data_IF_693710143860
#
_entry.id   IF_693710143860
#
_cell.length_a   1.000
_cell.length_b   1.000
_cell.length_c   1.000
_cell.angle_alpha   90.00
_cell.angle_beta   90.00
_cell.angle_gamma   90.00
#
_symmetry.space_group_name_H-M   'P 1'
#
loop_
_entity.id
_entity.type
_entity.pdbx_description
1 polymer ?
#
# COMPACT_ATOMS: atom_id res chain seq x y z
N UNK A 1 -11.78 41.88 -14.63
CA UNK A 1 -11.81 40.56 -13.64
C UNK A 1 -10.51 40.84 -12.43
N UNK A 2 -11.58 41.23 -11.51
CA UNK A 2 -10.12 41.67 -10.45
C UNK A 2 -9.64 40.87 -9.86
N UNK A 3 -8.45 40.80 -10.11
CA UNK A 3 -7.55 38.88 -9.08
C UNK A 3 -7.56 39.52 -7.54
N UNK A 4 -8.07 39.11 -6.81
CA UNK A 4 -8.23 39.22 -5.67
C UNK A 4 -6.79 38.86 -4.74
N UNK A 5 -5.73 39.70 -4.96
CA UNK A 5 -3.93 39.39 -4.81
C UNK A 5 -3.91 38.61 -2.90
N UNK A 6 -5.06 39.29 -2.11
CA UNK A 6 -5.26 38.84 -1.00
C UNK A 6 -5.34 37.46 -0.72
N UNK A 7 -6.02 36.54 -1.55
CA UNK A 7 -6.77 35.48 -1.85
C UNK A 7 -5.59 34.48 -2.07
N UNK A 8 -5.06 35.34 -3.12
CA UNK A 8 -4.07 34.22 -3.53
C UNK A 8 -2.96 33.89 -2.73
N UNK A 9 -2.92 35.10 -1.98
CA UNK A 9 -1.56 35.11 -1.16
C UNK A 9 -1.49 34.54 0.07
N UNK A 10 -2.55 34.02 0.57
CA UNK A 10 -2.71 33.05 1.38
C UNK A 10 -2.80 31.37 0.59
N UNK A 11 -3.58 31.24 -0.42
CA UNK A 11 -3.40 30.11 -0.98
C UNK A 11 -2.18 29.56 -0.98
N UNK A 12 -1.25 30.52 -1.57
CA UNK A 12 0.28 30.31 -2.06
C UNK A 12 0.93 29.69 -0.63
N UNK A 13 1.13 30.46 0.18
CA UNK A 13 1.12 31.04 1.76
C UNK A 13 1.10 29.22 2.31
N UNK A 14 -0.41 28.73 2.52
CA UNK A 14 -0.58 27.32 2.92
C UNK A 14 0.16 26.47 1.90
N UNK A 15 -0.16 26.28 0.38
CA UNK A 15 0.59 25.28 -0.09
C UNK A 15 1.68 25.65 0.21
N UNK A 16 2.88 26.66 -0.35
CA UNK A 16 4.25 26.43 0.64
C UNK A 16 4.76 25.69 1.43
N UNK A 17 3.38 26.17 2.75
CA UNK A 17 4.05 25.58 3.86
C UNK A 17 4.11 24.20 4.09
N UNK A 18 2.90 23.52 3.84
CA UNK A 18 3.06 22.05 3.34
C UNK A 18 3.50 21.24 2.56
N UNK A 19 4.15 22.51 1.34
CA UNK A 19 5.42 21.80 0.53
C UNK A 19 6.44 21.74 1.35
N UNK A 20 7.28 22.71 2.19
CA UNK A 20 7.89 22.76 3.38
C UNK A 20 7.79 21.21 4.47
N UNK A 21 6.45 21.08 4.92
CA UNK A 21 6.40 20.11 6.30
C UNK A 21 6.57 19.01 5.67
N UNK A 22 6.19 18.38 3.82
CA UNK A 22 6.28 17.28 3.57
C UNK A 22 8.11 16.81 3.47
N UNK A 23 9.01 17.24 3.55
CA UNK A 23 10.33 17.02 3.46
C UNK A 23 10.44 16.64 5.19
N UNK A 24 9.75 17.30 5.68
CA UNK A 24 10.22 17.25 7.38
C UNK A 24 9.74 16.35 7.97
N UNK A 25 8.50 15.59 7.23
CA UNK A 25 7.97 13.99 7.67
C UNK A 25 8.04 13.31 7.03
N UNK A 26 8.91 13.09 5.86
CA UNK A 26 9.93 12.06 5.09
C UNK A 26 11.01 11.86 6.05
N UNK A 27 11.81 13.23 6.53
CA UNK A 27 13.13 13.07 6.90
C UNK A 27 12.47 12.01 8.75
N UNK A 28 11.57 12.32 9.10
CA UNK A 28 10.97 11.84 10.61
C UNK A 28 10.68 10.37 9.84
N UNK A 29 9.74 9.81 9.24
CA UNK A 29 9.33 8.43 9.00
C UNK A 29 10.84 7.78 8.37
N UNK A 30 12.03 8.33 7.62
CA UNK A 30 13.00 7.84 7.64
C UNK A 30 14.20 7.33 9.07
N UNK A 31 14.41 8.31 9.56
CA UNK A 31 14.63 8.25 10.70
C UNK A 31 13.93 7.39 12.12
N UNK A 32 13.17 7.29 11.63
CA UNK A 32 12.12 6.50 12.84
C UNK A 32 12.69 5.48 12.24
N UNK A 33 12.21 4.73 10.45
CA UNK A 33 12.69 3.39 10.26
C UNK A 33 13.69 3.13 10.32
N UNK A 34 14.91 3.81 10.23
CA UNK A 34 16.05 3.56 10.88
C UNK A 34 16.27 3.17 12.07
N UNK A 35 15.56 3.79 13.16
CA UNK A 35 15.78 3.51 14.42
C UNK A 35 15.21 2.14 14.81
N UNK A 36 13.82 1.97 14.02
CA UNK A 36 13.24 0.40 14.85
C UNK A 36 13.60 -0.87 14.03
N UNK A 37 14.50 -0.01 12.70
CA UNK A 37 14.81 -2.04 11.72
C UNK A 37 15.97 -2.52 12.75
N UNK A 38 16.16 -3.85 12.96
CA UNK A 38 17.71 -4.14 13.28
C UNK A 38 18.41 -4.58 12.19
N UNK A 39 18.76 -3.71 11.31
CA UNK A 39 19.63 -3.76 10.57
C UNK A 39 19.74 -1.72 9.96
N UNK A 40 20.93 -1.61 9.65
CA UNK A 40 20.78 -0.50 9.07
C UNK A 40 20.87 -0.29 7.65
N UNK A 41 19.36 0.83 7.24
CA UNK A 41 18.85 0.66 5.91
C UNK A 41 19.75 1.57 4.89
N UNK A 42 20.42 2.95 5.61
CA UNK A 42 21.42 3.26 5.13
C UNK A 42 22.72 2.55 4.48
N UNK A 43 23.44 1.27 5.30
CA UNK A 43 24.42 0.97 4.79
C UNK A 43 24.18 -0.22 3.76
N UNK A 44 23.14 -0.71 4.05
CA UNK A 44 22.46 -1.57 2.49
C UNK A 44 21.93 -0.72 1.93
N UNK A 45 21.46 -0.24 1.65
CA UNK A 45 20.92 0.71 0.40
C UNK A 45 22.41 1.55 -0.30
N UNK A 46 23.69 2.43 0.60
CA UNK A 46 24.32 2.91 -0.37
C UNK A 46 25.85 2.23 -0.15
N UNK A 47 25.84 1.61 1.00
CA UNK A 47 27.39 0.20 0.58
C UNK A 47 27.61 -0.56 -0.23
N UNK A 48 26.10 -1.15 0.67
CA UNK A 48 25.62 -2.89 -0.03
C UNK A 48 25.04 -3.24 -1.29
N UNK A 49 24.38 -1.59 -1.35
CA UNK A 49 23.80 -1.77 -2.92
C UNK A 49 22.15 -2.51 -3.04
N UNK A 50 21.96 -3.15 -1.75
CA UNK A 50 20.89 -3.96 -1.82
C UNK A 50 19.63 -3.73 -1.73
N UNK A 51 19.10 -4.35 -3.53
CA UNK A 51 18.17 -4.13 -4.06
C UNK A 51 16.93 -4.70 -3.50
N UNK A 52 16.58 -5.64 -3.09
CA UNK A 52 15.33 -5.92 -2.00
C UNK A 52 15.13 -5.28 -1.01
N UNK A 53 16.08 -4.99 -0.27
CA UNK A 53 15.60 -3.56 0.88
C UNK A 53 15.07 -2.45 -0.33
N UNK A 54 15.97 -1.87 -1.34
CA UNK A 54 15.82 -0.61 -1.98
C UNK A 54 14.11 -0.53 -2.30
N UNK A 55 14.01 -1.57 -3.24
CA UNK A 55 12.32 -1.11 -3.51
C UNK A 55 11.37 -1.28 -2.52
N UNK A 56 11.44 -2.39 -1.30
CA UNK A 56 10.80 -2.51 0.03
C UNK A 56 11.41 -0.81 0.42
N UNK A 57 12.27 0.02 0.86
CA UNK A 57 12.38 1.59 1.22
C UNK A 57 11.51 2.29 -0.14
N UNK A 58 11.55 2.43 -0.92
CA UNK A 58 10.87 3.14 -2.15
C UNK A 58 9.28 2.84 -1.78
N UNK A 59 9.00 1.88 -1.97
CA UNK A 59 7.91 1.91 -1.67
C UNK A 59 7.15 2.35 -0.05
N UNK A 60 7.69 1.88 0.83
CA UNK A 60 7.75 3.09 2.05
C UNK A 60 7.55 4.51 1.82
N UNK A 61 8.70 5.35 1.71
CA UNK A 61 8.56 6.42 1.12
C UNK A 61 7.10 6.62 0.13
N UNK A 62 7.46 6.12 -0.70
CA UNK A 62 5.52 6.22 -1.36
C UNK A 62 4.23 6.14 -0.37
N UNK A 63 4.49 5.17 0.44
CA UNK A 63 3.29 4.72 1.52
C UNK A 63 3.27 6.25 2.23
N UNK A 64 3.88 6.64 2.98
CA UNK A 64 4.43 8.09 3.87
C UNK A 64 3.44 8.95 2.95
N UNK A 65 4.16 9.15 1.41
CA UNK A 65 3.61 10.43 0.71
C UNK A 65 1.85 10.50 0.67
N UNK A 66 1.39 9.11 0.47
CA UNK A 66 0.05 8.24 0.28
C UNK A 66 -0.99 9.20 1.24
N UNK A 67 0.16 9.00 2.78
CA UNK A 67 -0.57 9.47 3.91
C UNK A 67 -0.54 10.54 3.82
N UNK A 68 0.58 11.54 3.69
CA UNK A 68 0.43 12.48 4.17
C UNK A 68 -0.74 13.67 2.56
N UNK A 69 -0.95 13.11 1.43
CA UNK A 69 -1.72 13.23 0.75
C UNK A 69 -3.05 13.06 1.75
N UNK A 70 -3.20 12.10 1.84
CA UNK A 70 -4.79 11.96 2.85
C UNK A 70 -4.58 12.91 4.16
N UNK A 71 -4.12 13.31 4.89
CA UNK A 71 -4.21 14.21 5.31
C UNK A 71 -4.04 15.14 4.64
N UNK A 72 -3.77 15.15 4.19
CA UNK A 72 -4.03 17.11 3.38
C UNK A 72 -5.11 17.37 2.93
N UNK A 73 -6.09 16.23 2.26
CA UNK A 73 -7.40 16.78 1.37
C UNK A 73 -8.57 17.06 2.46
N UNK A 74 -8.53 17.13 3.62
CA UNK A 74 -9.26 17.96 4.70
C UNK A 74 -9.51 19.27 4.77
N UNK A 75 -10.72 19.67 4.87
CA UNK A 75 -11.33 21.19 5.09
C UNK A 75 -9.89 22.02 4.86
N UNK A 76 -9.35 23.38 4.74
CA UNK A 76 -8.15 23.90 5.17
C UNK A 76 -9.11 24.97 5.99
N UNK A 77 -8.59 25.38 7.45
CA UNK A 77 -9.61 26.32 8.15
C UNK A 77 -8.24 27.17 8.72
N UNK A 78 -6.87 27.16 8.37
CA UNK A 78 -6.17 28.22 8.38
C UNK A 78 -4.65 27.50 8.51
N UNK A 79 -3.47 28.16 8.13
CA UNK A 79 -2.42 28.16 8.22
C UNK A 79 -1.54 27.09 9.31
N UNK A 80 -2.27 27.56 10.78
CA UNK A 80 -0.89 26.86 11.58
C UNK A 80 -2.00 25.49 11.88
N UNK A 81 -3.62 25.56 11.67
CA UNK A 81 -4.49 24.38 11.97
C UNK A 81 -4.15 23.13 11.09
N UNK A 82 -3.97 23.97 10.13
CA UNK A 82 -3.61 22.45 8.47
C UNK A 82 -2.03 22.20 9.10
N UNK A 83 -0.83 22.87 9.37
CA UNK A 83 0.40 22.36 9.80
C UNK A 83 -0.17 21.38 10.60
N UNK A 84 -0.70 21.71 12.26
CA UNK A 84 -0.56 20.98 13.13
C UNK A 84 -1.58 19.71 12.77
N UNK A 85 -2.43 19.57 12.17
CA UNK A 85 -3.47 18.75 11.46
C UNK A 85 -2.96 17.51 10.46
N UNK A 86 -2.20 18.36 9.39
CA UNK A 86 -1.50 17.58 8.33
C UNK A 86 -0.25 16.53 9.28
N UNK A 87 0.45 17.50 9.84
CA UNK A 87 1.46 17.03 10.41
C UNK A 87 0.97 15.74 11.55
N UNK A 88 0.67 16.20 12.52
CA UNK A 88 -0.32 15.29 13.31
C UNK A 88 -0.83 13.82 12.50
N UNK A 89 -2.01 14.25 11.92
CA UNK A 89 -2.42 13.00 11.07
C UNK A 89 -1.48 11.77 9.98
N UNK A 90 -0.32 13.10 9.90
CA UNK A 90 1.01 11.93 9.15
C UNK A 90 1.92 11.04 9.99
N UNK A 91 1.92 12.09 11.42
CA UNK A 91 2.80 11.11 12.25
C UNK A 91 1.84 10.17 12.80
N UNK A 92 0.78 10.37 12.75
CA UNK A 92 -0.42 8.75 13.03
C UNK A 92 -0.27 8.08 11.88
N UNK A 93 -0.23 8.06 10.93
CA UNK A 93 0.01 7.35 9.80
C UNK A 93 1.38 6.83 9.30
N UNK A 94 2.52 7.72 9.65
CA UNK A 94 3.65 6.66 10.26
C UNK A 94 3.54 5.49 11.14
N UNK A 95 2.96 5.80 12.41
CA UNK A 95 3.09 4.97 13.16
C UNK A 95 1.70 3.40 12.90
N UNK A 96 0.81 4.15 12.10
CA UNK A 96 -0.03 2.70 11.76
C UNK A 96 0.62 2.07 9.81
N UNK A 97 2.31 2.72 9.50
CA UNK A 97 2.97 1.63 8.29
C UNK A 97 3.64 0.74 9.20
N UNK A 98 4.04 1.58 10.32
CA UNK A 98 4.81 0.54 11.09
C UNK A 98 3.93 -0.91 11.23
N UNK A 99 2.94 -0.45 11.87
CA UNK A 99 2.10 -1.97 12.60
C UNK A 99 1.51 -2.70 10.86
N UNK A 100 1.29 -1.84 10.03
CA UNK A 100 1.63 -2.35 8.65
C UNK A 100 2.24 -3.31 8.63
N UNK A 101 3.82 -2.87 8.67
CA UNK A 101 4.83 -3.90 8.25
C UNK A 101 4.77 -4.91 9.62
N UNK A 102 4.46 -4.36 10.58
CA UNK A 102 4.16 -6.08 11.35
C UNK A 102 3.41 -7.03 11.07
N UNK A 103 2.33 -6.28 10.62
CA UNK A 103 1.09 -7.63 10.54
C UNK A 103 1.70 -7.95 8.81
N UNK A 104 2.31 -7.28 7.98
CA UNK A 104 3.17 -7.81 6.66
C UNK A 104 4.28 -9.46 7.08
N UNK A 105 4.70 -8.94 8.67
CA UNK A 105 6.05 -9.82 8.77
C UNK A 105 5.06 -10.93 9.30
N UNK A 106 4.28 -11.29 10.20
CA UNK A 106 3.87 -11.71 11.22
C UNK A 106 2.28 -12.70 10.38
N UNK A 107 1.72 -12.15 9.80
CA UNK A 107 0.21 -13.04 9.34
C UNK A 107 0.66 -12.91 7.58
N UNK A 108 0.82 -12.39 6.95
CA UNK A 108 1.01 -11.92 5.41
C UNK A 108 1.84 -12.93 4.73
N UNK A 109 3.38 -12.85 5.10
CA UNK A 109 4.86 -13.33 5.25
C UNK A 109 5.19 -14.10 6.60
N UNK A 110 4.46 -14.96 7.21
CA UNK A 110 4.59 -16.07 8.30
C UNK A 110 4.67 -17.16 8.25
N UNK A 111 5.59 -17.49 6.61
CA UNK A 111 6.10 -18.84 7.12
C UNK A 111 7.82 -18.37 6.82
N UNK A 112 8.04 -17.41 6.40
CA UNK A 112 10.03 -17.19 6.33
C UNK A 112 10.23 -16.02 7.25
N UNK A 113 11.84 -15.79 6.84
CA UNK A 113 11.85 -14.57 8.08
C UNK A 113 12.17 -13.24 7.03
N UNK A 114 11.56 -11.94 6.86
CA UNK A 114 12.10 -11.30 6.09
C UNK A 114 12.91 -10.59 6.24
N UNK A 115 13.55 -10.40 7.59
CA UNK A 115 14.73 -9.81 7.61
C UNK A 115 15.83 -10.77 7.24
N UNK A 116 15.97 -11.79 7.05
CA UNK A 116 16.99 -12.99 6.25
C UNK A 116 16.76 -12.44 5.32
N UNK A 117 15.66 -12.71 4.57
CA UNK A 117 15.31 -12.54 3.25
C UNK A 117 15.40 -11.66 2.45
N UNK A 118 15.76 -10.19 3.17
CA UNK A 118 15.71 -9.21 2.81
C UNK A 118 17.43 -9.05 3.00
N UNK A 119 18.27 -8.94 3.72
CA UNK A 119 19.30 -8.92 4.07
C UNK A 119 20.75 -9.80 4.15
N UNK A 120 20.03 -10.72 3.64
CA UNK A 120 20.94 -11.74 3.71
C UNK A 120 20.75 -12.60 2.60
N UNK A 121 19.96 -13.10 2.16
CA UNK A 121 19.83 -13.40 0.64
C UNK A 121 19.61 -12.63 -0.04
N UNK A 122 19.34 -11.35 0.07
CA UNK A 122 19.07 -10.04 -1.10
C UNK A 122 17.66 -10.55 -2.25
N UNK A 123 16.72 -11.24 -1.59
CA UNK A 123 15.43 -11.54 -2.35
C UNK A 123 14.50 -10.69 -2.51
N UNK A 124 14.93 -10.45 -4.04
CA UNK A 124 13.92 -9.48 -4.75
C UNK A 124 12.62 -9.99 -4.76
N UNK A 125 12.05 -11.04 -4.72
CA UNK A 125 10.49 -10.82 -4.55
C UNK A 125 10.19 -10.75 -3.18
N UNK A 126 10.74 -11.11 -1.75
CA UNK A 126 10.18 -10.74 -0.68
C UNK A 126 10.33 -8.90 -0.89
N UNK A 127 11.35 -7.96 -1.54
CA UNK A 127 11.53 -6.57 -1.51
C UNK A 127 10.39 -5.91 -1.91
N UNK A 128 9.58 -6.61 -3.15
CA UNK A 128 8.92 -6.47 -4.29
C UNK A 128 7.58 -6.42 -3.09
N UNK A 129 7.26 -7.76 -3.10
CA UNK A 129 6.01 -8.23 -2.11
C UNK A 129 5.69 -6.95 -0.84
N UNK A 130 6.95 -7.10 -0.03
CA UNK A 130 6.81 -6.22 0.80
C UNK A 130 6.37 -4.22 0.32
N UNK A 131 6.77 -4.31 -0.27
CA UNK A 131 6.57 -2.78 -1.51
C UNK A 131 5.04 -2.95 -1.74
N UNK A 132 4.84 -3.73 -2.01
CA UNK A 132 3.16 -4.13 -2.62
C UNK A 132 2.26 -3.40 -1.38
N UNK A 133 3.22 -4.45 -0.48
CA UNK A 133 2.07 -4.28 1.01
C UNK A 133 2.18 -2.73 1.94
N UNK A 134 3.30 -2.24 1.07
CA UNK A 134 3.03 -0.78 1.84
C UNK A 134 2.78 -0.14 1.25
N UNK A 135 2.60 0.05 -0.20
CA UNK A 135 1.74 0.93 -1.05
C UNK A 135 0.52 0.37 -0.51
N UNK A 136 -0.29 -0.86 -0.59
CA UNK A 136 -1.72 -1.01 -0.26
C UNK A 136 -1.83 -0.39 0.64
N UNK A 137 -0.99 -0.13 1.98
CA UNK A 137 -1.58 0.27 3.48
C UNK A 137 -1.17 1.58 3.13
N UNK A 138 -0.49 2.27 2.65
CA UNK A 138 0.01 4.06 2.10
C UNK A 138 -2.03 4.73 1.59
N UNK A 139 -2.21 3.67 0.64
CA UNK A 139 -3.56 4.30 0.44
C UNK A 139 -4.31 4.02 1.25
N UNK A 140 -4.88 2.54 2.27
CA UNK A 140 -6.18 2.55 2.81
C UNK A 140 -5.63 3.66 4.42
N UNK A 141 -4.30 3.99 4.70
CA UNK A 141 -4.40 4.93 5.59
C UNK A 141 -4.50 5.83 5.26
N UNK A 142 -3.73 6.76 3.94
CA UNK A 142 -4.67 8.23 3.30
C UNK A 142 -6.01 8.09 3.35
N UNK A 143 -6.47 7.35 2.49
CA UNK A 143 -8.01 7.58 2.32
C UNK A 143 -8.93 7.46 4.18
N UNK A 144 -8.00 6.42 5.21
CA UNK A 144 -8.85 7.07 6.52
C UNK A 144 -8.68 7.74 7.13
N UNK A 145 -8.11 8.87 6.80
CA UNK A 145 -7.72 10.07 7.38
C UNK A 145 -8.33 10.78 6.73
N UNK A 146 -8.78 11.08 5.94
CA UNK A 146 -9.51 12.04 4.62
C UNK A 146 -10.81 12.08 4.90
N UNK A 147 -11.47 12.83 5.12
CA UNK A 147 -13.13 12.46 5.02
C UNK A 147 -13.50 13.92 6.67
N UNK A 148 -14.57 13.95 6.75
CA UNK A 148 -15.59 14.47 7.57
C UNK A 148 -16.21 13.64 8.89
N UNK A 149 -16.64 13.96 9.94
CA UNK A 149 -17.63 13.60 10.82
C UNK A 149 -16.76 12.23 11.29
N UNK A 150 -15.87 11.90 10.83
CA UNK A 150 -14.80 10.68 12.10
C UNK A 150 -13.65 11.32 12.71
N UNK A 151 -12.79 10.47 12.57
CA UNK A 151 -11.52 11.32 13.68
C UNK A 151 -10.57 9.84 14.09
N UNK A 152 -9.29 9.72 14.90
CA UNK A 152 -8.90 8.74 14.96
C UNK A 152 -9.30 7.53 15.41
N UNK A 153 -10.57 7.56 15.85
CA UNK A 153 -10.78 6.00 16.40
C UNK A 153 -11.35 5.50 14.79
N UNK A 154 -12.31 6.38 13.91
CA UNK A 154 -12.66 5.42 12.78
C UNK A 154 -11.58 5.37 11.64
N UNK A 155 -10.64 6.03 12.10
CA UNK A 155 -9.54 5.85 10.75
C UNK A 155 -8.64 4.63 11.42
N UNK A 156 -8.82 4.15 12.87
CA UNK A 156 -8.33 3.10 13.58
C UNK A 156 -8.88 2.18 13.39
N UNK A 157 -9.93 1.80 13.34
CA UNK A 157 -10.80 0.53 13.32
C UNK A 157 -11.03 0.58 11.47
N UNK A 158 -11.05 1.37 10.43
CA UNK A 158 -11.04 1.02 9.07
C UNK A 158 -9.82 0.61 8.65
N UNK A 159 -8.90 0.97 9.44
CA UNK A 159 -7.55 0.77 9.10
C UNK A 159 -7.49 -0.90 9.71
N UNK A 160 -7.72 -0.86 10.76
CA UNK A 160 -7.55 -2.61 11.31
C UNK A 160 -8.32 -3.71 9.88
N UNK A 161 -9.69 -2.96 9.70
CA UNK A 161 -10.54 -4.02 9.23
C UNK A 161 -9.88 -3.92 7.34
N UNK A 162 -9.14 -3.09 7.25
CA UNK A 162 -8.60 -3.30 5.59
C UNK A 162 -7.27 -3.84 5.78
N UNK A 163 -6.32 -3.87 6.87
CA UNK A 163 -5.08 -4.84 6.87
C UNK A 163 -5.78 -6.04 7.43
N UNK A 164 -7.03 -6.63 8.01
CA UNK A 164 -7.35 -7.96 7.96
C UNK A 164 -8.01 -8.42 6.36
N UNK A 165 -8.38 -7.61 6.41
CA UNK A 165 -8.79 -7.88 4.38
C UNK A 165 -7.71 -8.18 3.43
N UNK A 166 -6.60 -7.24 3.98
CA UNK A 166 -5.18 -7.76 3.24
C UNK A 166 -4.80 -9.35 3.61
N UNK A 167 -5.03 -9.40 5.14
CA UNK A 167 -4.44 -10.88 5.16
C UNK A 167 -5.28 -11.66 4.84
N UNK A 168 -6.89 -11.73 5.11
CA UNK A 168 -7.45 -12.72 4.60
C UNK A 168 -7.42 -12.65 3.00
N UNK A 169 -7.37 -11.64 2.37
CA UNK A 169 -6.98 -12.16 0.74
C UNK A 169 -5.51 -12.59 0.70
N UNK A 170 -4.62 -12.50 1.01
CA UNK A 170 -3.33 -13.34 0.90
C UNK A 170 -3.67 -14.75 1.51
N UNK A 171 -4.42 -15.13 1.98
CA UNK A 171 -5.19 -16.54 1.78
C UNK A 171 -5.64 -17.32 1.12
N UNK A 172 -6.35 -16.25 0.63
CA UNK A 172 -7.44 -16.54 -0.79
C UNK A 172 -6.74 -16.12 -1.97
N UNK A 173 -5.56 -15.76 -2.07
CA UNK A 173 -4.87 -15.58 -3.51
C UNK A 173 -4.12 -16.74 -3.00
N UNK A 174 -3.18 -17.60 -2.00
CA UNK A 174 -2.48 -18.66 -2.53
C UNK A 174 -3.43 -19.59 -2.35
N UNK A 175 -4.73 -19.81 -2.12
CA UNK A 175 -5.39 -20.71 -2.12
C UNK A 175 -5.65 -20.82 -4.13
N UNK A 176 -6.28 -19.61 -4.28
CA UNK A 176 -6.15 -20.08 -5.41
C UNK A 176 -5.64 -20.50 -6.47
N UNK A 177 -3.92 -19.68 -6.37
CA UNK A 177 -2.71 -20.37 -7.30
C UNK A 177 -2.61 -21.77 -7.27
N UNK A 178 -2.03 -22.06 -8.27
CA UNK A 178 -1.64 -23.70 -8.51
C UNK A 178 -0.10 -24.03 -7.45
N UNK A 179 0.53 -22.88 -6.84
CA UNK A 179 1.07 -22.78 -5.81
C UNK A 179 1.29 -22.81 -4.34
N UNK A 180 2.23 -22.75 -3.80
CA UNK A 180 2.67 -21.79 -2.75
C UNK A 180 3.49 -20.77 -2.43
N UNK A 181 2.96 -19.17 -2.24
CA UNK A 181 3.27 -18.65 -2.76
C UNK A 181 4.25 -18.43 -1.81
N UNK A 182 4.11 -18.17 -0.61
CA UNK A 182 5.56 -18.47 0.52
C UNK A 182 6.55 -19.27 0.17
N UNK A 183 6.27 -20.45 -0.10
CA UNK A 183 7.26 -21.19 -0.81
C UNK A 183 7.94 -21.00 -1.98
N UNK A 184 7.27 -20.32 -3.05
CA UNK A 184 7.95 -19.90 -4.01
C UNK A 184 9.15 -18.55 -3.93
N UNK A 185 8.27 -17.51 -2.99
CA UNK A 185 9.21 -16.75 -2.66
C UNK A 185 10.01 -16.92 -1.86
N UNK A 186 10.47 -17.54 -0.90
CA UNK A 186 11.33 -18.36 0.08
C UNK A 186 12.30 -18.73 -1.10
N UNK A 187 11.91 -19.17 -1.94
CA UNK A 187 12.86 -20.07 -3.18
C UNK A 187 13.03 -18.73 -4.17
N UNK A 188 13.61 -17.45 -4.24
CA UNK A 188 14.08 -16.12 -4.45
C UNK A 188 13.14 -16.02 -5.93
N UNK A 189 12.10 -16.79 -6.10
CA UNK A 189 11.35 -16.13 -7.31
C UNK A 189 10.50 -15.04 -7.21
N UNK A 190 11.45 -14.50 -7.48
CA UNK A 190 11.06 -12.56 -7.90
C UNK A 190 9.66 -12.76 -8.45
N UNK A 191 9.14 -13.41 -9.48
CA UNK A 191 7.92 -13.20 -10.52
C UNK A 191 6.75 -13.76 -9.43
N UNK A 192 7.08 -14.69 -8.49
CA UNK A 192 5.99 -14.70 -7.70
C UNK A 192 5.89 -14.03 -6.85
N UNK A 193 6.81 -12.92 -6.36
CA UNK A 193 6.73 -11.88 -5.38
C UNK A 193 6.40 -10.48 -6.09
N UNK A 194 6.43 -10.52 -7.85
CA UNK A 194 6.05 -9.62 -8.30
C UNK A 194 4.06 -9.72 -8.42
N UNK A 195 3.76 -10.85 -8.90
CA UNK A 195 2.28 -11.11 -8.92
C UNK A 195 1.76 -11.28 -7.60
N UNK A 196 2.19 -11.90 -6.66
CA UNK A 196 1.66 -11.02 -5.62
C UNK A 196 1.36 -9.61 -4.98
N UNK A 197 2.91 -9.07 -4.96
CA UNK A 197 2.63 -8.20 -4.88
C UNK A 197 1.59 -6.65 -5.48
N UNK A 198 1.71 -7.06 -6.85
CA UNK A 198 0.67 -6.23 -7.53
C UNK A 198 -1.34 -6.81 -6.98
N UNK A 199 -0.89 -7.24 -6.53
CA UNK A 199 -2.07 -8.19 -6.09
C UNK A 199 -2.62 -7.15 -4.66
N UNK A 200 -1.81 -7.44 -3.61
CA UNK A 200 -1.72 -6.70 -2.73
C UNK A 200 -2.12 -5.11 -3.09
N UNK A 201 -1.58 -4.58 -3.97
CA UNK A 201 -1.89 -3.36 -4.31
C UNK A 201 -3.32 -3.08 -4.98
N UNK A 202 -4.14 -3.84 -5.52
CA UNK A 202 -4.75 -4.06 -6.43
C UNK A 202 -6.00 -4.08 -5.30
N UNK A 203 -5.62 -4.85 -4.64
CA UNK A 203 -7.03 -4.60 -3.35
C UNK A 203 -6.94 -3.65 -2.72
N UNK A 204 -5.60 -3.13 -1.90
CA UNK A 204 -5.29 -1.92 -1.22
C UNK A 204 -6.34 -0.37 -2.26
N UNK A 205 -5.58 -0.58 -3.33
CA UNK A 205 -7.08 0.34 -4.26
C UNK A 205 -8.24 0.68 -4.11
N UNK A 206 -8.37 -0.86 -4.01
CA UNK A 206 -10.18 -0.95 -4.06
C UNK A 206 -10.70 -0.76 -2.38
N UNK A 207 -9.62 -0.82 -1.19
CA UNK A 207 -10.60 -0.73 -0.24
C UNK A 207 -10.01 0.66 0.30
N UNK A 208 -8.94 1.82 -0.49
CA UNK A 208 -8.86 2.78 -0.32
C UNK A 208 -10.44 3.63 -0.44
N UNK A 209 -11.10 3.14 -2.01
CA UNK A 209 -12.75 3.78 -1.91
C UNK A 209 -13.52 2.87 -1.08
N UNK A 210 -13.04 2.25 -0.37
CA UNK A 210 -14.43 1.20 0.57
C UNK A 210 -14.49 2.16 2.29
N UNK A 211 -12.92 2.97 2.42
CA UNK A 211 -12.64 3.86 3.51
C UNK A 211 -12.58 5.15 3.58
N UNK A 212 -12.40 5.76 2.23
CA UNK A 212 -12.50 7.17 2.19
C UNK A 212 -13.75 7.66 1.83
N UNK A 213 -13.48 8.74 2.47
CA UNK A 213 -14.61 10.04 2.51
C UNK A 213 -15.58 10.42 3.85
N UNK A 214 -16.52 10.55 3.76
CA UNK A 214 -16.91 11.37 4.87
C UNK A 214 -17.50 9.97 6.03
N UNK A 215 -17.02 10.09 7.18
CA UNK A 215 -17.77 9.37 8.01
C UNK A 215 -19.35 9.43 8.16
N UNK A 216 -20.10 9.32 7.71
CA UNK A 216 -21.51 9.37 7.94
C UNK A 216 -22.40 8.60 8.95
N UNK A 217 -22.35 7.13 9.27
CA UNK A 217 -22.56 6.07 10.78
C UNK A 217 -21.59 4.76 10.85
N UNK A 218 -21.34 4.21 11.95
CA UNK A 218 -21.07 2.93 11.83
C UNK A 218 -21.67 1.80 10.67
N UNK A 219 -23.05 1.95 10.93
CA UNK A 219 -23.90 0.96 9.61
C UNK A 219 -23.66 1.58 8.30
N UNK A 220 -23.58 2.44 8.14
CA UNK A 220 -23.38 2.76 6.63
C UNK A 220 -22.26 2.75 5.88
N UNK A 221 -20.84 3.03 7.18
CA UNK A 221 -19.14 3.02 6.60
C UNK A 221 -19.11 1.46 6.46
N UNK A 222 -19.45 0.69 7.73
CA UNK A 222 -19.00 -0.83 7.46
C UNK A 222 -20.00 -1.54 6.38
N UNK A 223 -21.16 -0.95 5.90
CA UNK A 223 -21.94 -1.68 4.78
C UNK A 223 -20.92 -1.70 3.64
N UNK A 224 -20.86 -0.10 3.34
CA UNK A 224 -19.82 0.45 2.02
C UNK A 224 -18.54 -0.34 2.08
N UNK A 225 -17.68 -0.70 3.36
CA UNK A 225 -16.88 -1.74 3.15
C UNK A 225 -16.44 -2.90 2.99
N UNK A 226 -17.92 -3.28 3.50
CA UNK A 226 -17.78 -5.05 3.57
C UNK A 226 -18.40 -5.19 2.04
N UNK A 227 -19.07 -4.56 1.36
CA UNK A 227 -19.74 -4.66 0.03
C UNK A 227 -18.49 -4.56 -0.92
N UNK A 228 -17.95 -3.38 -0.84
CA UNK A 228 -16.96 -3.51 -2.03
C UNK A 228 -15.42 -4.23 -1.51
N UNK A 229 -15.02 -4.66 -0.11
CA UNK A 229 -14.55 -5.94 -0.14
C UNK A 229 -15.05 -6.77 -0.70
N UNK A 230 -16.17 -7.44 -0.16
CA UNK A 230 -16.54 -9.00 -0.96
C UNK A 230 -16.77 -8.18 -2.56
N UNK A 231 -16.68 -7.18 -3.28
CA UNK A 231 -16.94 -7.39 -4.79
C UNK A 231 -14.90 -7.52 -5.08
N UNK A 232 -14.31 -6.65 -4.18
CA UNK A 232 -12.57 -7.43 -4.76
C UNK A 232 -12.37 -8.54 -4.43
N UNK A 233 -12.91 -9.27 -3.31
CA UNK A 233 -12.76 -10.86 -2.76
C UNK A 233 -13.44 -11.63 -4.49
N UNK A 234 -14.25 -11.42 -5.02
CA UNK A 234 -14.85 -12.19 -6.18
C UNK A 234 -14.08 -11.51 -7.33
N UNK A 235 -14.28 -10.30 -7.46
CA UNK A 235 -13.81 -9.65 -9.27
C UNK A 235 -11.91 -9.96 -9.65
N UNK A 236 -11.50 -9.91 -8.38
CA UNK A 236 -10.17 -9.87 -8.33
C UNK A 236 -9.53 -11.37 -8.70
N UNK A 237 -9.86 -12.73 -8.28
CA UNK A 237 -9.81 -13.80 -8.92
C UNK A 237 -10.57 -14.36 -10.09
N UNK A 238 -11.86 -13.64 -10.39
CA UNK A 238 -12.52 -13.49 -11.81
C UNK A 238 -11.62 -13.59 -12.55
N UNK A 239 -10.72 -12.14 -12.80
CA UNK A 239 -9.88 -11.39 -13.64
C UNK A 239 -9.06 -11.91 -13.88
N UNK A 240 -8.29 -12.89 -12.29
CA UNK A 240 -6.99 -13.38 -12.89
C UNK A 240 -7.52 -14.81 -13.68
N UNK A 241 -8.29 -15.31 -13.34
CA UNK A 241 -8.72 -16.71 -14.16
C UNK A 241 -9.35 -16.09 -15.91
N UNK A 242 -9.64 -14.68 -16.14
CA UNK A 242 -9.62 -14.51 -17.22
C UNK A 242 -8.66 -14.43 -18.01
N UNK A 243 -7.57 -13.44 -17.32
CA UNK A 243 -6.27 -13.27 -17.64
C UNK A 243 -5.41 -14.56 -18.58
N UNK A 244 -5.62 -15.14 -17.44
CA UNK A 244 -4.87 -16.70 -17.71
C UNK A 244 -5.67 -17.46 -19.31
N UNK A 245 -6.84 -17.28 -19.07
CA UNK A 245 -7.44 -18.00 -20.47
C UNK A 245 -7.72 -17.27 -21.35
N UNK A 246 -7.59 -15.89 -21.56
CA UNK A 246 -8.24 -15.24 -22.41
C UNK A 246 -7.20 -14.55 -23.25
N UNK A 247 -6.05 -13.85 -22.08
CA UNK A 247 -5.19 -12.99 -22.57
C UNK A 247 -4.21 -13.69 -23.36
N UNK A 248 -3.79 -15.22 -22.69
CA UNK A 248 -2.65 -16.30 -22.96
C UNK A 248 -3.01 -17.45 -23.06
N UNK A 249 -3.90 -18.06 -24.28
CA UNK A 249 -4.73 -18.85 -24.99
C UNK A 249 -3.45 -19.92 -24.97
N UNK A 250 -2.32 -19.41 -25.35
CA UNK A 250 -1.37 -20.97 -25.55
C UNK A 250 -0.62 -20.95 -24.70
N UNK A 251 -0.77 -20.47 -23.72
CA UNK A 251 0.50 -20.59 -22.33
C UNK A 251 0.06 -20.02 -20.90
N UNK A 252 -0.33 -21.22 -19.94
CA UNK A 252 -0.53 -20.53 -18.87
C UNK A 252 0.79 -19.61 -17.94
N UNK A 253 -0.29 -18.61 -17.56
CA UNK A 253 0.54 -17.73 -16.80
C UNK A 253 1.00 -18.06 -15.82
N UNK A 254 0.52 -18.95 -14.76
CA UNK A 254 0.96 -19.59 -13.49
C UNK A 254 2.07 -20.38 -13.64
N UNK A 255 1.93 -21.09 -14.92
CA UNK A 255 3.04 -22.25 -15.67
C UNK A 255 4.71 -21.31 -15.46
N UNK A 256 4.16 -20.64 -16.61
CA UNK A 256 5.67 -19.69 -16.61
C UNK A 256 5.87 -18.77 -15.13
N UNK A 257 5.21 -18.63 -14.22
CA UNK A 257 5.30 -17.73 -13.08
C UNK A 257 6.30 -18.57 -12.14
N UNK A 258 5.45 -20.07 -12.57
CA UNK A 258 6.40 -21.38 -10.78
C UNK A 258 7.21 -21.99 -11.51
N UNK A 259 7.18 -22.38 -12.80
CA UNK A 259 8.62 -23.35 -13.61
C UNK A 259 9.19 -22.75 -14.23
N UNK A 260 9.26 -21.64 -15.10
CA UNK A 260 10.29 -21.07 -15.68
C UNK A 260 10.84 -19.56 -14.94
N UNK A 261 10.41 -19.43 -13.53
CA UNK A 261 10.82 -18.35 -12.83
C UNK A 261 10.51 -16.78 -13.65
N UNK A 262 9.39 -16.69 -14.59
CA UNK A 262 9.66 -15.80 -15.67
C UNK A 262 9.29 -14.16 -15.25
N UNK A 263 10.38 -13.61 -14.51
CA UNK A 263 9.86 -12.24 -14.14
C UNK A 263 8.81 -11.35 -14.99
N UNK A 264 9.28 -11.09 -16.78
CA UNK A 264 8.09 -10.49 -17.60
C UNK A 264 7.03 -10.73 -17.03
N UNK A 265 6.90 -12.26 -17.23
CA UNK A 265 5.04 -12.70 -16.45
C UNK A 265 4.63 -12.15 -15.57
N UNK A 266 5.23 -12.20 -14.34
CA UNK A 266 5.30 -11.85 -12.76
C UNK A 266 4.64 -10.48 -13.19
N UNK A 267 5.19 -9.54 -13.90
CA UNK A 267 5.26 -8.09 -13.96
C UNK A 267 3.89 -7.81 -14.85
N UNK A 268 3.73 -8.44 -15.52
CA UNK A 268 2.54 -8.61 -16.44
C UNK A 268 1.18 -8.84 -15.42
N UNK A 269 0.86 -10.13 -14.77
CA UNK A 269 -0.07 -10.21 -13.93
C UNK A 269 0.07 -8.81 -12.62
N UNK A 270 1.22 -8.01 -12.48
CA UNK A 270 1.50 -7.33 -11.53
C UNK A 270 0.85 -5.98 -12.12
N UNK A 271 0.96 -5.58 -13.41
CA UNK A 271 0.67 -4.64 -14.11
C UNK A 271 -0.98 -4.34 -14.40
N UNK A 272 -1.53 -5.64 -14.98
CA UNK A 272 -3.12 -5.88 -15.26
C UNK A 272 -3.83 -5.86 -14.45
N UNK A 273 -3.38 -6.65 -13.30
CA UNK A 273 -4.30 -6.73 -11.91
C UNK A 273 -4.56 -4.91 -11.15
N UNK A 274 -3.27 -4.26 -11.43
CA UNK A 274 -3.83 -3.02 -10.56
C UNK A 274 -4.24 -2.09 -11.67
N UNK A 275 -4.21 -2.14 -13.18
CA UNK A 275 -4.69 -1.44 -13.63
C UNK A 275 -6.44 -1.75 -13.63
N UNK A 276 -6.90 -2.89 -13.65
CA UNK A 276 -8.39 -2.98 -13.41
C UNK A 276 -8.31 -2.84 -12.09
N UNK A 277 -7.83 -3.12 -10.43
CA UNK A 277 -8.64 -2.31 -9.53
C UNK A 277 -8.89 -1.18 -9.98
N UNK A 278 -7.82 -0.02 -10.79
CA UNK A 278 -8.22 1.17 -11.06
C UNK A 278 -9.27 1.67 -11.62
N UNK A 279 -9.39 0.68 -12.77
CA UNK A 279 -10.88 0.72 -13.37
C UNK A 279 -12.24 0.85 -12.32
N UNK A 280 -11.83 -0.61 -11.59
CA UNK A 280 -12.80 -0.97 -10.66
C UNK A 280 -13.13 0.57 -9.74
N UNK A 281 -12.15 0.68 -9.25
CA UNK A 281 -12.26 1.63 -7.87
C UNK A 281 -12.74 3.00 -8.05
N UNK A 282 -13.21 3.23 -9.24
CA UNK A 282 -14.18 4.54 -10.19
C UNK A 282 -15.40 3.85 -10.41
N UNK A 283 -15.71 2.60 -10.54
CA UNK A 283 -17.07 1.86 -10.56
C UNK A 283 -17.71 1.69 -8.88
N UNK A 284 -17.25 1.48 -8.23
CA UNK A 284 -17.66 1.30 -6.93
C UNK A 284 -18.07 1.94 -5.82
#
# INVERSE_FOLDING_TARGET
MDIDFSLQLHKFLGGFSLLVLFPVILVIANWLNELISPYSIKDELMEKSNVALGVSFMAFNLAVTSVFIGAMLGPSVGLWQDLLSVGGYSLLGIALLYLARVINNRLILYKFSNVKELIEDRNFGTGVVQAGSYIASGFIVGASLHGEGGGVVTALAFFLLAQLALVAYSVVYNLITSFDIHHEIEQDNASAGLAFAGNLIALGIILMNAVGGDFISWEHNLMLFVRNTALAFILLPIFRIALDRVVFSHTDLSEKILEDKNIPAGMLEFAVTISFSIVLYFMI
#
